data_IF_128293296638
#
_entry.id   IF_128293296638
#
_cell.length_a   1.000
_cell.length_b   1.000
_cell.length_c   1.000
_cell.angle_alpha   90.00
_cell.angle_beta   90.00
_cell.angle_gamma   90.00
#
_symmetry.space_group_name_H-M   'P 1'
#
loop_
_entity.id
_entity.type
_entity.pdbx_description
1 polymer ?
#
# COMPACT_ATOMS: atom_id res chain seq x y z
N UNK A 1 15.45 0.49 -27.63
CA UNK A 1 14.72 -0.61 -28.67
C UNK A 1 15.83 -1.10 -29.50
N UNK A 2 15.91 -2.28 -29.71
CA UNK A 2 17.10 -3.10 -30.71
C UNK A 2 16.25 -2.91 -31.65
N UNK A 3 16.44 -2.24 -32.96
CA UNK A 3 15.69 -2.52 -34.02
C UNK A 3 17.16 -2.19 -35.37
N UNK A 4 16.88 -3.67 -36.02
CA UNK A 4 18.03 -4.04 -37.21
C UNK A 4 19.56 -3.68 -36.53
N UNK A 5 19.65 -4.22 -35.31
CA UNK A 5 21.08 -4.06 -34.84
C UNK A 5 21.67 -2.41 -34.18
N UNK A 6 20.40 -1.96 -34.13
CA UNK A 6 21.06 -0.61 -33.44
C UNK A 6 20.34 -0.31 -32.50
N UNK A 7 20.45 0.64 -31.32
CA UNK A 7 20.42 0.81 -30.19
C UNK A 7 19.26 2.02 -30.63
N UNK A 8 18.33 2.50 -29.94
CA UNK A 8 17.09 3.78 -29.95
C UNK A 8 16.81 3.72 -28.10
N UNK A 9 17.37 4.94 -27.88
CA UNK A 9 16.77 5.53 -26.42
C UNK A 9 15.95 6.76 -26.85
N UNK A 10 14.66 7.07 -25.93
CA UNK A 10 13.15 7.63 -26.30
C UNK A 10 13.30 7.78 -27.90
N UNK A 11 13.33 7.08 -28.68
CA UNK A 11 13.34 7.39 -30.46
C UNK A 11 14.67 7.93 -30.85
N UNK A 12 15.71 8.37 -30.21
CA UNK A 12 16.79 8.61 -30.77
C UNK A 12 18.41 7.65 -30.45
N UNK A 13 18.71 7.76 -32.29
CA UNK A 13 19.94 6.21 -32.48
C UNK A 13 20.80 7.08 -31.45
N UNK A 14 21.46 5.70 -30.79
CA UNK A 14 22.37 5.82 -29.78
C UNK A 14 23.49 5.35 -30.29
N UNK A 15 23.54 3.98 -31.12
CA UNK A 15 24.64 3.10 -32.00
C UNK A 15 24.30 2.18 -32.22
N UNK A 16 25.39 1.28 -32.62
CA UNK A 16 25.19 -0.05 -33.14
C UNK A 16 25.46 -1.44 -31.55
N UNK A 17 24.57 -2.12 -31.92
CA UNK A 17 24.46 -2.96 -30.90
C UNK A 17 25.53 -3.73 -30.57
N UNK A 18 26.27 -3.88 -29.69
CA UNK A 18 27.26 -5.05 -29.41
C UNK A 18 26.81 -5.47 -28.33
N UNK A 19 27.73 -6.53 -28.06
CA UNK A 19 27.37 -7.94 -27.42
C UNK A 19 27.37 -7.65 -26.09
N UNK A 20 27.88 -6.24 -25.46
CA UNK A 20 27.95 -5.65 -24.38
C UNK A 20 26.72 -5.16 -23.71
N UNK A 21 26.39 -4.48 -24.88
CA UNK A 21 24.98 -3.93 -24.94
C UNK A 21 23.52 -5.12 -24.30
N UNK A 22 23.96 -5.91 -25.05
CA UNK A 22 23.16 -6.68 -25.11
C UNK A 22 23.46 -7.67 -23.55
N UNK A 23 24.11 -7.84 -23.35
CA UNK A 23 24.16 -8.39 -21.82
C UNK A 23 24.13 -7.40 -20.88
N UNK A 24 24.26 -6.02 -21.01
CA UNK A 24 23.67 -4.92 -19.70
C UNK A 24 22.07 -5.10 -20.14
N UNK A 25 21.17 -5.34 -21.05
CA UNK A 25 20.25 -5.04 -20.72
C UNK A 25 19.63 -6.51 -20.45
N UNK A 26 20.36 -7.62 -21.07
CA UNK A 26 19.58 -8.89 -19.73
C UNK A 26 19.49 -8.91 -18.36
N UNK A 27 20.85 -8.59 -18.14
CA UNK A 27 21.21 -8.27 -16.25
C UNK A 27 20.30 -7.21 -15.85
N UNK A 28 19.89 -6.15 -16.54
CA UNK A 28 18.77 -4.89 -16.36
C UNK A 28 17.51 -5.67 -16.24
N UNK A 29 16.82 -6.42 -17.18
CA UNK A 29 15.93 -6.30 -17.11
C UNK A 29 15.73 -8.10 -16.13
N UNK A 30 16.84 -8.75 -15.51
CA UNK A 30 16.40 -9.97 -14.53
C UNK A 30 16.45 -8.75 -12.98
N UNK A 31 17.16 -8.01 -13.27
CA UNK A 31 17.52 -6.92 -11.92
C UNK A 31 16.09 -6.30 -11.79
N UNK A 32 15.34 -5.89 -12.89
CA UNK A 32 14.44 -4.83 -12.97
C UNK A 32 12.73 -6.22 -12.44
N UNK A 33 12.57 -7.29 -12.70
CA UNK A 33 12.14 -8.38 -12.77
C UNK A 33 11.74 -8.53 -11.29
N UNK A 34 13.43 -8.76 -10.77
CA UNK A 34 13.77 -8.89 -8.95
C UNK A 34 13.02 -7.62 -7.85
N UNK A 35 13.22 -6.70 -8.47
CA UNK A 35 13.23 -5.73 -7.63
C UNK A 35 11.39 -5.32 -8.35
N UNK A 36 10.88 -5.75 -9.01
CA UNK A 36 9.13 -5.09 -9.63
C UNK A 36 8.53 -6.61 -8.20
N UNK A 37 8.94 -7.51 -8.63
CA UNK A 37 8.67 -8.84 -7.87
C UNK A 37 8.40 -8.37 -6.06
N UNK A 38 9.72 -7.73 -5.49
CA UNK A 38 9.84 -7.40 -4.55
C UNK A 38 8.80 -6.00 -3.78
N UNK A 39 8.93 -5.11 -4.92
CA UNK A 39 7.66 -3.71 -4.81
C UNK A 39 6.63 -4.61 -4.34
N UNK A 40 6.01 -5.35 -5.41
CA UNK A 40 4.94 -5.72 -5.46
C UNK A 40 4.46 -6.38 -3.86
N UNK A 41 5.62 -7.28 -3.58
CA UNK A 41 5.35 -8.30 -2.67
C UNK A 41 5.10 -7.52 -1.40
N UNK A 42 5.86 -6.16 -0.70
CA UNK A 42 6.07 -5.29 -0.38
C UNK A 42 4.57 -4.55 0.03
N UNK A 43 4.10 -4.23 -0.84
CA UNK A 43 3.10 -3.48 -1.47
C UNK A 43 1.86 -4.37 -0.71
N UNK A 44 1.70 -5.51 -1.61
CA UNK A 44 0.92 -6.32 -0.74
C UNK A 44 0.55 -6.59 0.25
N UNK A 45 1.59 -6.39 1.36
CA UNK A 45 2.00 -7.38 3.00
C UNK A 45 1.78 -5.91 3.43
N UNK A 46 2.00 -4.86 3.01
CA UNK A 46 1.82 -3.53 3.82
C UNK A 46 0.27 -3.43 3.72
N UNK A 47 -0.20 -3.81 2.43
CA UNK A 47 -1.89 -3.63 2.50
C UNK A 47 -2.71 -4.54 3.57
N UNK A 48 -2.28 -5.85 3.18
CA UNK A 48 -2.46 -6.64 4.51
C UNK A 48 -2.54 -6.41 5.57
N UNK A 49 -1.47 -6.22 6.29
CA UNK A 49 -1.27 -5.77 7.61
C UNK A 49 -2.47 -4.39 7.79
N UNK A 50 -2.86 -3.57 6.72
CA UNK A 50 -3.46 -2.07 6.89
C UNK A 50 -4.52 -2.78 7.44
N UNK A 51 -5.28 -3.55 6.57
CA UNK A 51 -6.53 -4.30 6.28
C UNK A 51 -6.97 -5.48 7.39
N UNK A 52 -5.57 -5.84 8.45
CA UNK A 52 -6.02 -7.09 9.23
C UNK A 52 -5.75 -6.07 10.21
N UNK A 53 -5.17 -4.83 10.69
CA UNK A 53 -5.56 -4.00 11.89
C UNK A 53 -6.90 -2.91 11.80
N UNK A 54 -7.81 -3.15 10.62
CA UNK A 54 -9.22 -2.31 10.80
C UNK A 54 -10.35 -3.57 10.65
N UNK A 55 -9.84 -4.73 10.01
CA UNK A 55 -10.91 -5.27 9.90
C UNK A 55 -10.82 -6.55 10.46
N UNK A 56 -9.18 -7.23 11.06
CA UNK A 56 -9.17 -8.31 11.88
C UNK A 56 -9.66 -8.75 12.93
N UNK A 57 -9.94 -9.50 13.60
CA UNK A 57 -10.82 -10.33 14.87
C UNK A 57 -10.54 -9.31 16.05
N UNK A 58 -9.37 -8.44 15.86
CA UNK A 58 -9.48 -6.79 16.97
C UNK A 58 -9.08 -5.74 16.30
N UNK A 59 -9.43 -5.81 15.01
CA UNK A 59 -9.58 -4.48 14.34
C UNK A 59 -10.41 -3.28 14.71
N UNK A 60 -9.44 -2.33 14.46
CA UNK A 60 -10.11 -0.97 14.90
C UNK A 60 -11.88 -0.74 14.56
N UNK A 61 -12.18 -1.65 13.89
CA UNK A 61 -13.42 -1.48 13.14
C UNK A 61 -14.36 -1.70 13.80
N UNK A 62 -14.17 -3.35 14.56
CA UNK A 62 -14.97 -3.13 15.07
C UNK A 62 -15.12 -3.50 17.04
N UNK A 63 -13.54 -2.40 17.30
CA UNK A 63 -13.66 -1.69 18.35
C UNK A 63 -14.45 -0.63 18.52
N UNK A 64 -14.55 0.26 17.57
CA UNK A 64 -15.29 1.41 17.52
C UNK A 64 -17.33 0.52 17.56
N UNK A 65 -17.54 -0.39 16.61
CA UNK A 65 -18.36 -1.03 16.85
C UNK A 65 -19.17 -2.11 18.18
N UNK A 66 -17.88 -1.67 18.80
CA UNK A 66 -18.50 -2.67 20.29
C UNK A 66 -18.37 -1.67 21.51
N UNK A 67 -18.80 -0.58 20.81
CA UNK A 67 -18.49 0.70 21.98
C UNK A 67 -19.73 1.03 22.64
N UNK A 68 -19.50 1.83 23.89
CA UNK A 68 -20.81 2.12 24.43
C UNK A 68 -22.41 2.55 23.51
N UNK A 69 -22.03 3.28 22.65
CA UNK A 69 -23.08 3.84 21.56
C UNK A 69 -24.02 2.68 21.31
N UNK A 70 -23.51 1.28 20.60
CA UNK A 70 -23.95 0.29 19.93
C UNK A 70 -23.75 -0.86 21.16
N UNK A 71 -23.58 -0.59 22.48
CA UNK A 71 -24.28 -1.81 23.78
C UNK A 71 -25.43 -0.59 24.10
N UNK A 72 -25.67 0.21 24.08
CA UNK A 72 -26.76 1.07 24.33
C UNK A 72 -28.06 0.81 22.97
N UNK A 73 -27.83 0.92 21.84
CA UNK A 73 -29.01 0.93 21.09
C UNK A 73 -29.13 -0.82 20.88
N UNK A 74 -28.51 -2.19 21.53
CA UNK A 74 -28.48 -3.44 21.88
C UNK A 74 -29.06 -3.95 23.31
N UNK A 75 -29.31 -2.98 23.91
CA UNK A 75 -29.92 -2.80 24.77
C UNK A 75 -31.42 -2.42 24.61
N UNK A 76 -31.93 -1.41 23.61
CA UNK A 76 -33.00 -1.29 22.81
C UNK A 76 -33.31 -2.65 22.03
N UNK A 77 -34.09 -3.45 22.95
CA UNK A 77 -34.23 -4.88 21.84
C UNK A 77 -35.70 -3.95 21.22
N UNK A 78 -35.87 -5.59 20.49
CA UNK A 78 -37.32 -5.28 19.61
C UNK A 78 -38.52 -4.89 20.38
N UNK A 79 -38.81 -4.77 21.76
CA UNK A 79 -39.78 -4.70 22.76
C UNK A 79 -39.64 -3.28 23.45
N UNK A 80 -39.20 -2.49 23.01
CA UNK A 80 -38.55 -1.02 23.50
C UNK A 80 -39.56 0.15 23.06
N UNK A 81 -40.56 0.42 23.31
CA UNK A 81 -41.70 1.32 22.99
C UNK A 81 -41.33 2.56 22.36
N UNK A 82 -41.11 3.07 21.21
CA UNK A 82 -40.92 4.17 20.62
C UNK A 82 -41.60 5.53 21.63
N UNK A 83 -41.25 5.84 22.74
CA UNK A 83 -41.45 6.99 23.49
C UNK A 83 -41.35 6.74 24.19
N UNK A 84 -39.66 8.02 24.03
CA UNK A 84 -39.42 9.12 25.28
C UNK A 84 -38.42 9.77 24.58
N UNK A 85 -38.12 11.21 24.67
CA UNK A 85 -36.81 11.43 23.64
C UNK A 85 -35.91 11.61 24.78
N UNK A 86 -34.76 10.71 24.40
CA UNK A 86 -33.25 10.59 25.49
C UNK A 86 -33.25 11.99 25.47
N UNK A 87 -32.92 12.02 26.75
CA UNK A 87 -32.21 13.36 27.47
C UNK A 87 -30.22 12.46 26.77
N UNK A 88 -29.79 13.60 25.91
CA UNK A 88 -28.71 13.60 25.40
C UNK A 88 -27.74 12.88 26.50
N UNK A 89 -27.04 12.17 26.07
CA UNK A 89 -25.93 11.60 27.15
C UNK A 89 -24.48 13.27 26.56
N UNK A 90 -24.34 13.44 27.96
CA UNK A 90 -23.23 14.61 28.04
C UNK A 90 -21.89 13.98 27.42
N UNK A 91 -21.51 14.32 26.61
CA UNK A 91 -20.60 13.70 25.33
C UNK A 91 -19.07 13.25 26.15
N UNK A 92 -19.45 12.00 26.46
CA UNK A 92 -17.43 11.92 27.72
C UNK A 92 -16.20 12.53 26.50
N UNK A 93 -15.80 13.77 27.11
CA UNK A 93 -14.10 14.16 26.54
C UNK A 93 -13.50 13.12 25.77
N UNK A 94 -13.21 13.09 24.62
CA UNK A 94 -12.96 12.01 23.94
C UNK A 94 -11.16 12.10 24.02
N UNK A 95 -10.80 11.14 24.63
CA UNK A 95 -9.23 11.02 24.60
C UNK A 95 -8.96 11.58 23.40
N UNK A 96 -8.12 12.20 23.04
CA UNK A 96 -6.95 12.17 22.04
C UNK A 96 -6.59 10.92 21.60
N UNK A 97 -7.03 9.84 20.82
CA UNK A 97 -6.47 8.77 19.79
C UNK A 97 -4.94 9.62 19.57
N UNK A 98 -4.26 8.58 19.77
CA UNK A 98 -2.66 9.03 19.33
C UNK A 98 -3.02 9.03 17.81
N UNK A 99 -2.84 9.32 16.36
CA UNK A 99 -2.72 9.30 15.74
C UNK A 99 -1.67 8.09 15.27
N UNK A 100 -2.23 6.67 14.91
CA UNK A 100 -1.41 5.99 15.00
C UNK A 100 -0.37 5.86 13.62
N UNK A 101 0.57 6.38 13.89
CA UNK A 101 1.45 6.43 12.36
C UNK A 101 1.15 5.25 11.69
N UNK A 102 0.89 6.22 10.58
CA UNK A 102 0.89 5.32 8.76
C UNK A 102 2.14 4.57 8.88
N UNK A 103 1.49 2.99 8.78
CA UNK A 103 2.20 1.70 8.64
C UNK A 103 3.33 2.67 7.24
N UNK A 104 4.52 2.88 7.73
CA UNK A 104 5.83 3.05 6.39
C UNK A 104 5.99 2.16 5.35
N UNK A 105 5.92 2.19 4.56
CA UNK A 105 6.55 1.64 3.31
C UNK A 105 7.46 0.74 4.22
N UNK A 106 8.00 -0.87 3.68
CA UNK A 106 9.26 -1.24 3.70
C UNK A 106 9.85 -0.45 2.95
N UNK A 107 11.09 -0.67 3.39
CA UNK A 107 12.19 0.41 2.59
C UNK A 107 12.88 -1.32 1.65
N UNK A 108 12.20 -0.93 -0.13
CA UNK A 108 12.43 -1.45 -0.84
C UNK A 108 13.75 -2.11 -1.67
N UNK A 109 14.20 -2.86 -2.19
CA UNK A 109 15.05 -2.72 -2.79
C UNK A 109 16.02 -1.74 -3.93
N UNK A 110 16.71 -1.12 -4.09
CA UNK A 110 17.34 0.00 -4.49
C UNK A 110 16.74 0.13 -6.01
N UNK A 111 15.97 0.57 -7.01
CA UNK A 111 16.06 0.95 -8.48
C UNK A 111 17.55 0.40 -8.89
N UNK A 112 17.24 -0.36 -10.32
CA UNK A 112 18.37 -1.22 -10.47
C UNK A 112 18.96 0.23 -11.50
N UNK A 113 20.02 0.34 -11.58
CA UNK A 113 20.54 1.23 -12.47
C UNK A 113 20.03 1.20 -14.17
N UNK A 114 19.73 2.37 -14.91
CA UNK A 114 19.77 1.84 -16.18
C UNK A 114 21.25 1.12 -17.15
N UNK A 115 20.77 0.38 -17.94
CA UNK A 115 22.14 0.34 -18.96
C UNK A 115 22.97 1.89 -19.18
N UNK A 116 23.95 1.24 -19.76
CA UNK A 116 25.01 2.64 -19.98
C UNK A 116 24.61 3.28 -21.17
N UNK A 117 24.18 2.83 -22.20
CA UNK A 117 23.98 3.71 -23.17
C UNK A 117 22.79 4.69 -23.12
N UNK A 118 21.92 4.00 -22.26
CA UNK A 118 20.39 4.88 -21.89
C UNK A 118 20.81 6.44 -20.89
N UNK A 119 22.39 6.86 -20.87
CA UNK A 119 23.23 7.92 -20.02
C UNK A 119 23.30 9.13 -21.34
N UNK A 120 22.92 10.08 -21.36
CA UNK A 120 22.62 10.96 -22.26
C UNK A 120 24.09 11.52 -22.94
#
# INVERSE_FOLDING_TARGET
LFQDGKIYVNGVLKGEATKENLEEIKVYNEKMREWTKALHSNMFETMKRIIDDMFGDHGSFWQNLSGPFWKTVKAYGPDSEPTKPATSPKEPEKPEKPEKPLPKLPETMPLPEPPSFCKP
#
